data_IF_223585160149
#
_entry.id   IF_223585160149
#
_cell.length_a   1.000
_cell.length_b   1.000
_cell.length_c   1.000
_cell.angle_alpha   90.00
_cell.angle_beta   90.00
_cell.angle_gamma   90.00
#
_symmetry.space_group_name_H-M   'P 1'
#
loop_
_entity.id
_entity.type
_entity.pdbx_description
1 polymer ?
#
# COMPACT_ATOMS: atom_id res chain seq x y z
N UNK A 1 25.63 -31.72 39.68
CA UNK A 1 26.01 -31.88 37.88
C UNK A 1 25.42 -30.77 37.68
N UNK A 2 25.47 -29.58 37.29
CA UNK A 2 24.69 -28.33 36.71
C UNK A 2 25.00 -28.54 35.16
N UNK A 3 23.98 -28.59 34.16
CA UNK A 3 24.09 -28.63 32.78
C UNK A 3 24.06 -27.42 32.54
N UNK A 4 25.48 -26.88 31.75
CA UNK A 4 25.39 -25.52 31.08
C UNK A 4 23.80 -25.50 29.39
N UNK A 5 22.97 -24.61 29.75
CA UNK A 5 22.23 -24.36 28.90
C UNK A 5 23.13 -24.18 27.20
N UNK A 6 22.58 -24.88 26.20
CA UNK A 6 23.42 -24.54 24.90
C UNK A 6 22.92 -22.59 24.53
N UNK A 7 24.23 -21.47 24.22
CA UNK A 7 23.88 -20.75 23.44
C UNK A 7 23.11 -20.30 22.50
N UNK A 8 21.78 -19.27 22.41
CA UNK A 8 21.22 -18.75 21.29
C UNK A 8 21.97 -18.02 20.40
N UNK A 9 22.23 -18.75 18.76
CA UNK A 9 23.21 -17.45 18.00
C UNK A 9 22.14 -16.77 17.93
N UNK A 10 21.06 -16.20 17.71
CA UNK A 10 20.18 -15.25 17.20
C UNK A 10 20.70 -14.08 18.30
N UNK A 11 21.68 -14.13 19.49
CA UNK A 11 22.12 -12.83 20.38
C UNK A 11 23.14 -11.75 20.05
N UNK A 12 23.67 -12.92 19.26
CA UNK A 12 24.98 -12.16 18.30
C UNK A 12 24.87 -11.29 17.17
N UNK A 13 23.91 -10.92 16.71
CA UNK A 13 24.15 -10.16 15.38
C UNK A 13 22.89 -9.20 15.83
N UNK A 14 22.87 -8.52 17.12
CA UNK A 14 22.01 -6.95 17.56
C UNK A 14 23.23 -6.31 17.36
N UNK A 15 24.12 -6.25 16.12
CA UNK A 15 24.36 -4.89 16.25
C UNK A 15 23.84 -4.06 15.21
N UNK A 16 23.83 -2.77 15.58
CA UNK A 16 23.34 -1.38 15.56
C UNK A 16 23.51 -1.68 13.38
N UNK A 17 22.46 -2.03 12.92
CA UNK A 17 22.30 -2.11 11.11
C UNK A 17 22.95 -0.93 10.90
N UNK A 18 24.13 -0.72 9.95
CA UNK A 18 24.44 0.50 9.65
C UNK A 18 22.88 1.27 8.52
N UNK A 19 22.87 2.36 8.60
CA UNK A 19 21.64 3.05 8.21
C UNK A 19 21.61 2.95 6.49
N UNK A 20 21.20 1.91 5.74
CA UNK A 20 21.36 1.84 4.33
C UNK A 20 21.42 3.04 4.05
N UNK A 21 22.30 3.64 2.51
CA UNK A 21 22.14 4.70 1.80
C UNK A 21 20.49 4.85 1.70
N UNK A 22 19.90 5.58 1.73
CA UNK A 22 18.80 5.63 1.26
C UNK A 22 18.55 6.54 0.16
N UNK A 23 17.82 5.73 -0.83
CA UNK A 23 17.71 5.28 -2.70
C UNK A 23 17.07 7.44 -2.61
N UNK A 24 18.33 7.44 -3.56
CA UNK A 24 17.78 8.71 -4.06
C UNK A 24 16.68 9.40 -4.38
N UNK A 25 15.59 10.09 -4.29
CA UNK A 25 14.40 9.63 -4.76
C UNK A 25 14.41 10.48 -6.35
N UNK A 26 14.15 9.99 -7.10
CA UNK A 26 13.95 10.27 -8.42
C UNK A 26 12.49 11.12 -8.04
N UNK A 27 12.43 12.30 -9.66
CA UNK A 27 11.95 13.14 -9.51
C UNK A 27 10.71 12.76 -10.45
N UNK A 28 9.46 12.99 -10.44
CA UNK A 28 8.27 11.99 -10.59
C UNK A 28 8.09 10.67 -9.98
N UNK A 29 8.48 10.30 -9.18
CA UNK A 29 7.70 9.16 -8.20
C UNK A 29 6.75 10.14 -7.03
N UNK A 30 5.80 8.86 -6.95
CA UNK A 30 4.66 8.81 -6.57
C UNK A 30 4.77 8.66 -5.07
N UNK A 31 5.42 9.48 -4.23
CA UNK A 31 5.88 9.10 -2.63
C UNK A 31 5.31 9.74 -2.15
N UNK A 32 3.81 10.55 -2.40
CA UNK A 32 2.49 10.17 -1.59
C UNK A 32 1.71 9.15 -1.69
N UNK A 33 1.93 8.20 -2.82
CA UNK A 33 0.65 7.45 -2.98
C UNK A 33 1.25 6.48 -1.57
N UNK A 34 0.00 5.73 -0.71
CA UNK A 34 0.19 5.06 0.63
C UNK A 34 1.22 5.30 1.60
N UNK A 35 1.33 6.34 1.71
CA UNK A 35 2.92 6.85 2.44
C UNK A 35 3.51 6.08 3.47
N UNK A 36 2.24 5.21 4.24
CA UNK A 36 3.51 4.21 5.34
C UNK A 36 4.01 2.83 4.50
N UNK A 37 3.26 2.73 3.81
CA UNK A 37 3.70 1.53 2.92
C UNK A 37 4.89 2.07 1.85
N UNK A 38 5.26 2.90 1.62
CA UNK A 38 6.14 3.42 0.99
C UNK A 38 7.09 4.16 0.98
N UNK A 39 7.04 4.57 2.57
CA UNK A 39 8.34 5.21 3.70
C UNK A 39 8.84 4.41 5.07
N UNK A 40 10.07 3.88 4.50
CA UNK A 40 10.47 3.44 5.82
C UNK A 40 10.30 4.36 7.53
N UNK A 41 10.01 3.73 8.20
CA UNK A 41 10.03 4.05 9.62
C UNK A 41 10.86 3.19 10.57
N UNK A 42 11.24 3.40 11.92
CA UNK A 42 11.75 1.91 12.42
C UNK A 42 10.81 1.61 13.17
N UNK A 43 10.93 -0.41 12.98
CA UNK A 43 9.83 -1.11 14.03
C UNK A 43 9.48 -0.27 15.66
N UNK A 44 8.03 -0.28 15.11
CA UNK A 44 7.42 0.41 16.56
C UNK A 44 6.89 2.38 16.43
N UNK A 45 7.80 2.50 15.80
CA UNK A 45 7.20 4.15 15.36
C UNK A 45 6.61 4.33 14.22
N UNK A 46 5.63 3.79 14.08
CA UNK A 46 4.98 4.12 13.01
C UNK A 46 3.24 4.97 13.39
N UNK A 47 3.19 5.35 14.34
CA UNK A 47 1.83 6.20 14.85
C UNK A 47 3.09 7.95 14.89
N UNK A 48 4.05 7.80 15.61
CA UNK A 48 5.08 9.10 15.57
C UNK A 48 5.65 8.85 14.15
N UNK A 49 5.57 8.62 12.96
CA UNK A 49 6.00 8.78 11.63
C UNK A 49 4.75 9.45 11.29
N UNK A 50 3.33 9.54 11.29
CA UNK A 50 2.07 10.04 10.99
C UNK A 50 1.89 11.47 11.66
N UNK A 51 2.49 11.37 12.66
CA UNK A 51 1.95 12.68 13.58
C UNK A 51 3.05 13.65 13.07
N UNK A 52 4.83 13.11 12.84
CA UNK A 52 5.98 14.30 11.96
C UNK A 52 5.24 14.41 10.85
N UNK A 53 4.44 14.11 10.02
CA UNK A 53 3.73 14.55 8.98
C UNK A 53 2.83 15.70 9.10
N UNK A 54 2.92 16.89 8.22
CA UNK A 54 2.30 18.39 8.50
C UNK A 54 1.01 17.95 7.71
N UNK A 55 0.30 18.84 8.72
CA UNK A 55 -1.76 18.86 8.24
C UNK A 55 -1.66 18.70 6.69
N UNK A 56 -2.36 17.95 6.45
CA UNK A 56 -2.80 17.88 4.80
C UNK A 56 -3.23 16.58 4.25
N UNK A 57 -3.68 16.34 3.17
CA UNK A 57 -3.84 15.24 2.57
C UNK A 57 -2.98 13.90 2.62
N UNK A 58 -1.68 14.07 2.78
CA UNK A 58 -0.37 13.02 2.87
C UNK A 58 -0.92 12.78 4.25
N UNK A 59 -0.79 13.09 5.53
CA UNK A 59 -0.81 12.78 6.74
C UNK A 59 -2.14 12.02 7.06
N UNK A 60 -3.55 12.52 6.24
CA UNK A 60 -4.81 11.65 6.50
C UNK A 60 -4.55 10.81 5.90
N UNK A 61 -4.30 10.20 4.76
CA UNK A 61 -4.00 9.10 3.95
C UNK A 61 -3.10 8.49 5.13
N UNK A 62 -2.10 8.60 5.92
CA UNK A 62 -1.29 7.95 6.03
C UNK A 62 -2.27 7.25 7.69
N UNK A 63 -2.77 8.31 8.45
CA UNK A 63 -3.54 8.45 9.42
C UNK A 63 -4.58 7.11 9.03
N UNK A 64 -5.16 7.09 7.77
CA UNK A 64 -6.54 6.09 7.31
C UNK A 64 -5.64 4.54 7.42
N UNK A 65 -4.50 4.60 6.31
CA UNK A 65 -3.61 3.42 6.03
C UNK A 65 -3.42 2.98 7.94
N UNK A 66 -3.00 3.75 9.09
CA UNK A 66 -2.72 3.40 10.02
C UNK A 66 -3.85 2.82 10.82
N UNK A 67 -4.88 2.96 10.92
CA UNK A 67 -5.79 2.84 11.04
C UNK A 67 -6.66 1.02 10.08
N UNK A 68 -6.40 1.07 9.37
CA UNK A 68 -6.24 0.04 8.59
C UNK A 68 -5.31 -1.33 8.94
N UNK A 69 -4.11 -0.93 8.83
CA UNK A 69 -2.89 -2.03 9.48
C UNK A 69 -2.98 -2.10 11.17
N UNK A 70 -4.00 -1.28 11.82
CA UNK A 70 -4.40 -1.35 13.17
C UNK A 70 -5.40 -2.09 13.22
N UNK A 71 -5.98 -2.52 12.65
CA UNK A 71 -7.23 -3.47 12.50
C UNK A 71 -9.02 -2.51 12.66
N UNK A 72 -8.81 -1.12 12.50
CA UNK A 72 -10.22 -0.25 12.49
C UNK A 72 -10.02 0.26 11.16
N UNK A 73 -10.90 -1.04 10.31
CA UNK A 73 -11.18 -0.30 9.32
C UNK A 73 -12.22 0.67 9.32
N UNK A 74 -12.95 0.18 9.84
CA UNK A 74 -14.49 1.13 10.35
C UNK A 74 -13.84 3.09 9.99
N UNK A 75 -13.07 3.02 10.54
CA UNK A 75 -11.91 4.33 11.02
C UNK A 75 -11.33 4.59 9.48
N UNK A 76 -10.65 3.38 9.24
CA UNK A 76 -10.11 3.78 8.16
C UNK A 76 -10.71 4.41 6.79
N UNK A 77 -11.77 3.35 6.57
CA UNK A 77 -12.62 4.10 5.86
C UNK A 77 -13.34 5.27 6.13
N UNK A 78 -13.75 5.48 6.99
CA UNK A 78 -13.94 7.10 7.34
C UNK A 78 -13.16 8.07 6.82
N UNK A 79 -12.07 7.70 6.82
CA UNK A 79 -10.68 8.95 7.19
C UNK A 79 -10.06 9.14 5.17
N UNK A 80 -10.53 7.66 4.88
CA UNK A 80 -9.77 7.08 3.06
C UNK A 80 -11.20 8.18 2.24
N UNK A 81 -12.79 8.28 2.76
CA UNK A 81 -13.38 8.41 1.73
C UNK A 81 -13.55 9.68 1.08
N UNK A 82 -13.12 10.89 3.04
CA UNK A 82 -12.79 11.94 2.14
C UNK A 82 -12.20 12.60 0.96
N UNK A 83 -11.09 11.46 0.58
CA UNK A 83 -10.28 12.06 -0.27
C UNK A 83 -10.38 11.10 -1.38
N UNK A 84 -11.22 10.78 -1.98
CA UNK A 84 -12.15 9.52 -3.31
C UNK A 84 -12.00 11.07 -4.24
N UNK A 85 -11.96 12.25 -4.32
CA UNK A 85 -12.80 13.14 -4.97
C UNK A 85 -10.98 14.24 -5.46
N UNK A 86 -9.91 13.67 -4.41
CA UNK A 86 -9.03 14.58 -4.56
C UNK A 86 -8.38 14.92 -5.92
N UNK A 87 -8.16 15.90 -6.07
CA UNK A 87 -7.51 16.00 -7.35
C UNK A 87 -6.10 15.53 -7.63
N UNK A 88 -5.37 15.50 -6.42
CA UNK A 88 -4.14 14.77 -6.21
C UNK A 88 -4.36 13.06 -6.68
N UNK A 89 -3.66 13.03 -7.69
CA UNK A 89 -3.63 11.68 -8.04
C UNK A 89 -3.25 10.56 -7.08
N UNK A 90 -2.13 10.85 -6.50
CA UNK A 90 -1.12 9.91 -5.53
C UNK A 90 -2.59 9.64 -4.18
N UNK A 91 -2.68 10.59 -3.72
CA UNK A 91 -3.83 11.06 -2.50
C UNK A 91 -5.18 10.30 -3.02
N UNK A 92 -5.91 10.72 -4.28
CA UNK A 92 -7.24 9.76 -4.80
C UNK A 92 -6.93 8.45 -4.43
N UNK A 93 -6.06 7.81 -5.89
CA UNK A 93 -5.13 6.48 -5.39
C UNK A 93 -5.25 5.63 -4.28
N UNK A 94 -4.81 6.37 -3.08
CA UNK A 94 -4.85 5.59 -1.85
C UNK A 94 -6.05 5.32 -1.09
N UNK A 95 -6.72 6.85 -1.26
CA UNK A 95 -8.18 6.38 -0.90
C UNK A 95 -9.43 5.36 -1.31
N UNK A 96 -8.70 5.06 -2.48
CA UNK A 96 -9.37 4.21 -3.27
C UNK A 96 -9.20 2.63 -2.60
N UNK A 97 -7.60 2.49 -2.85
CA UNK A 97 -6.84 1.51 -2.40
C UNK A 97 -7.18 1.14 -0.83
N UNK A 98 -7.24 2.19 0.23
CA UNK A 98 -7.33 1.57 1.45
C UNK A 98 -9.39 1.63 1.45
N UNK A 99 -10.21 2.32 0.92
CA UNK A 99 -11.37 2.18 0.64
C UNK A 99 -11.64 0.92 0.62
N UNK A 100 -11.29 0.38 -0.83
CA UNK A 100 -11.22 -1.03 -1.14
C UNK A 100 -10.86 -2.60 -0.19
N UNK A 101 -9.70 -2.11 0.66
CA UNK A 101 -9.56 -3.47 1.46
C UNK A 101 -9.86 -2.94 3.01
N UNK A 102 -10.25 -2.08 3.03
CA UNK A 102 -10.89 -2.04 4.21
C UNK A 102 -12.28 -2.44 4.43
N UNK A 103 -13.02 -2.24 3.30
CA UNK A 103 -14.56 -2.85 3.55
C UNK A 103 -14.25 -4.39 3.07
N UNK A 104 -13.57 -4.88 2.78
CA UNK A 104 -13.38 -6.72 2.60
C UNK A 104 -13.54 -7.22 4.10
N UNK A 105 -13.27 -6.84 5.27
CA UNK A 105 -13.35 -7.30 6.72
C UNK A 105 -14.63 -7.25 7.27
N UNK A 106 -14.81 -6.01 6.66
CA UNK A 106 -16.31 -5.07 7.07
C UNK A 106 -17.13 -5.79 6.74
N UNK A 107 -16.94 -7.02 5.44
CA UNK A 107 -18.12 -7.60 4.51
C UNK A 107 -18.77 -7.07 3.25
N UNK A 108 -18.08 -5.29 3.28
CA UNK A 108 -19.00 -4.67 2.57
C UNK A 108 -18.49 -4.57 0.81
N UNK A 109 -18.82 -6.01 0.29
CA UNK A 109 -17.88 -6.37 -1.03
C UNK A 109 -18.29 -5.42 -1.84
N UNK A 110 -19.94 -5.10 -1.92
CA UNK A 110 -20.18 -4.13 -3.39
C UNK A 110 -19.25 -2.79 -3.20
N UNK A 111 -19.01 -2.15 -1.65
CA UNK A 111 -18.16 -1.01 -1.73
C UNK A 111 -16.88 -0.94 -1.67
N UNK A 112 -16.34 -2.18 -1.53
CA UNK A 112 -14.75 -2.82 -1.92
C UNK A 112 -14.62 -3.06 -3.77
N UNK A 113 -15.64 -3.64 -4.55
CA UNK A 113 -15.78 -3.24 -6.26
C UNK A 113 -15.71 -2.18 -6.74
N UNK A 114 -16.47 -1.40 -6.21
CA UNK A 114 -16.68 0.09 -6.39
C UNK A 114 -15.52 1.10 -6.10
N UNK A 115 -14.87 0.44 -5.30
CA UNK A 115 -13.60 1.54 -4.78
C UNK A 115 -12.13 0.98 -5.78
N UNK A 116 -12.34 -0.64 -6.41
CA UNK A 116 -11.20 -0.84 -6.91
C UNK A 116 -11.61 -0.21 -8.61
N UNK A 117 -12.78 0.45 -8.97
CA UNK A 117 -12.94 0.43 -10.36
C UNK A 117 -13.14 2.15 -10.23
N UNK A 118 -13.11 2.61 -9.20
CA UNK A 118 -12.26 3.99 -9.22
C UNK A 118 -11.12 4.18 -9.03
N UNK A 119 -10.10 3.53 -8.25
CA UNK A 119 -8.70 3.04 -8.49
C UNK A 119 -8.32 2.55 -9.75
N UNK A 120 -8.97 2.02 -10.39
CA UNK A 120 -8.34 1.78 -12.14
C UNK A 120 -8.84 2.93 -12.83
N UNK A 121 -9.99 3.46 -12.73
CA UNK A 121 -10.04 4.50 -13.43
C UNK A 121 -9.64 5.53 -13.30
N UNK A 122 -9.15 5.93 -11.88
CA UNK A 122 -7.80 6.99 -11.56
C UNK A 122 -6.27 6.64 -12.37
N UNK A 123 -6.47 5.58 -12.31
CA UNK A 123 -5.04 4.78 -13.43
C UNK A 123 -4.99 5.35 -14.35
N UNK A 124 -6.08 5.02 -14.84
CA UNK A 124 -5.88 4.96 -16.83
C UNK A 124 -5.73 6.08 -17.05
N UNK A 125 -6.79 7.08 -16.64
CA UNK A 125 -6.74 8.55 -16.40
C UNK A 125 -5.51 9.34 -16.35
N UNK A 126 -4.65 8.99 -15.93
CA UNK A 126 -3.40 9.58 -15.61
C UNK A 126 -2.36 8.58 -16.32
N UNK A 127 -2.46 7.67 -17.35
CA UNK A 127 -2.05 6.34 -17.94
C UNK A 127 -1.90 7.03 -19.47
N UNK A 128 -1.99 7.81 -19.60
CA UNK A 128 -1.97 8.35 -21.54
C UNK A 128 -0.24 9.23 -20.90
N UNK A 129 0.44 8.63 -21.29
CA UNK A 129 2.49 8.45 -21.47
C UNK A 129 2.96 7.99 -20.51
N UNK A 130 2.51 7.33 -19.41
CA UNK A 130 3.32 6.62 -18.29
C UNK A 130 3.25 5.06 -18.56
N UNK A 131 4.52 4.20 -19.08
CA UNK A 131 4.68 3.09 -18.64
C UNK A 131 4.37 2.40 -17.52
N UNK A 132 5.21 2.83 -16.20
CA UNK A 132 5.00 2.42 -15.24
C UNK A 132 3.37 2.55 -14.49
N UNK A 133 2.79 3.45 -15.35
CA UNK A 133 1.39 3.22 -14.54
C UNK A 133 -0.14 2.05 -15.03
N UNK A 134 0.91 1.51 -16.20
CA UNK A 134 -0.28 0.64 -17.09
C UNK A 134 0.16 -0.67 -16.23
N UNK A 135 1.95 -0.74 -15.93
CA UNK A 135 1.96 -1.80 -15.20
C UNK A 135 1.06 -2.00 -13.63
N UNK A 136 1.16 -0.47 -12.89
CA UNK A 136 0.21 -0.75 -11.80
C UNK A 136 -1.17 -0.94 -12.17
N UNK A 137 -2.16 -0.39 -13.04
CA UNK A 137 -3.13 -0.95 -13.77
C UNK A 137 -3.66 -2.08 -13.58
N UNK A 138 -2.33 -3.41 -14.51
CA UNK A 138 -2.89 -4.46 -14.23
C UNK A 138 -2.25 -5.31 -13.22
N UNK A 139 -1.80 -4.74 -12.09
CA UNK A 139 -1.46 -5.07 -10.88
C UNK A 139 -2.83 -5.02 -10.00
N UNK A 140 -3.15 -3.83 -9.79
CA UNK A 140 -4.54 -3.52 -9.41
C UNK A 140 -5.73 -4.15 -9.49
N UNK A 141 -6.15 -4.53 -11.40
CA UNK A 141 -6.91 -5.37 -12.00
C UNK A 141 -6.85 -6.56 -11.50
N UNK A 142 -5.42 -7.30 -11.40
CA UNK A 142 -5.47 -8.72 -11.19
C UNK A 142 -5.44 -8.57 -9.30
N UNK A 143 -5.15 -8.04 -8.52
CA UNK A 143 -5.26 -7.80 -7.34
C UNK A 143 -6.81 -7.99 -6.60
N UNK A 144 -7.57 -6.85 -7.19
CA UNK A 144 -9.04 -6.88 -7.65
C UNK A 144 -9.69 -8.26 -7.73
N UNK A 145 -9.59 -8.91 -9.01
CA UNK A 145 -9.88 -10.13 -9.81
C UNK A 145 -9.38 -11.53 -8.71
N UNK A 146 -8.35 -11.57 -7.78
CA UNK A 146 -8.18 -12.32 -6.87
C UNK A 146 -8.79 -12.23 -5.24
N UNK A 147 -8.70 -10.92 -4.93
CA UNK A 147 -9.63 -10.69 -3.71
C UNK A 147 -11.10 -10.73 -3.68
N UNK A 148 -11.46 -10.62 -5.01
CA UNK A 148 -13.09 -10.42 -5.03
C UNK A 148 -13.89 -11.81 -5.69
N UNK A 149 -12.85 -12.37 -6.67
CA UNK A 149 -12.93 -13.69 -7.34
C UNK A 149 -13.83 -13.40 -8.36
N UNK A 150 -13.51 -11.95 -9.27
CA UNK A 150 -13.57 -11.52 -10.19
C UNK A 150 -13.00 -12.26 -11.33
N UNK A 151 -13.70 -12.77 -12.39
CA UNK A 151 -12.77 -13.08 -14.05
C UNK A 151 -11.54 -12.49 -14.25
N UNK A 152 -10.48 -12.33 -14.77
CA UNK A 152 -9.66 -12.05 -15.16
C UNK A 152 -9.41 -10.96 -16.46
N UNK A 153 -8.83 -9.85 -15.65
CA UNK A 153 -8.80 -8.96 -16.88
C UNK A 153 -8.78 -8.86 -18.03
N UNK A 154 -9.34 -8.97 -19.26
CA UNK A 154 -8.94 -9.23 -20.49
C UNK A 154 -7.82 -7.94 -21.43
N UNK A 155 -6.78 -8.57 -21.76
CA UNK A 155 -5.91 -7.51 -22.02
C UNK A 155 -5.00 -6.95 -21.04
N UNK A 156 -4.64 -7.38 -20.27
CA UNK A 156 -3.52 -6.39 -19.46
C UNK A 156 -2.41 -7.52 -19.75
N UNK A 157 -1.34 -7.28 -19.37
CA UNK A 157 0.17 -7.53 -19.20
C UNK A 157 0.07 -8.48 -18.35
N UNK A 158 0.43 -10.19 -18.81
CA UNK A 158 0.82 -10.88 -17.65
C UNK A 158 1.40 -10.39 -16.05
N UNK A 159 0.61 -10.66 -15.22
CA UNK A 159 0.69 -10.00 -14.23
C UNK A 159 2.50 -10.40 -13.61
N UNK A 160 2.69 -11.76 -14.05
CA UNK A 160 4.56 -11.86 -13.75
C UNK A 160 5.46 -10.62 -14.10
N UNK A 161 5.14 -10.61 -15.92
CA UNK A 161 5.68 -9.09 -15.80
C UNK A 161 5.95 -7.73 -15.54
N UNK A 162 5.06 -7.69 -14.53
CA UNK A 162 4.64 -6.27 -14.26
C UNK A 162 4.95 -6.42 -12.59
N UNK A 163 4.88 -7.36 -11.94
CA UNK A 163 4.92 -7.58 -10.52
C UNK A 163 6.78 -7.64 -10.32
N UNK A 164 7.02 -6.90 -8.76
CA UNK A 164 8.17 -6.79 -8.40
C UNK A 164 8.60 -8.05 -8.01
N UNK A 165 9.71 -8.49 -8.05
CA UNK A 165 9.98 -10.04 -8.17
C UNK A 165 9.47 -10.93 -6.68
N UNK A 166 9.66 -10.47 -5.47
CA UNK A 166 8.89 -10.79 -4.61
C UNK A 166 7.30 -11.39 -4.80
N UNK A 167 6.77 -10.84 -5.23
CA UNK A 167 5.21 -11.03 -5.45
C UNK A 167 4.76 -11.78 -6.81
N UNK A 168 6.06 -11.86 -7.58
CA UNK A 168 5.91 -13.06 -9.11
C UNK A 168 5.89 -14.73 -8.37
N UNK A 169 6.05 -14.70 -6.92
CA UNK A 169 5.85 -16.38 -7.06
C UNK A 169 4.30 -16.71 -6.49
N UNK A 170 3.60 -15.61 -6.30
CA UNK A 170 1.83 -15.66 -5.86
C UNK A 170 1.48 -15.54 -7.03
N UNK A 171 1.68 -14.93 -8.31
CA UNK A 171 1.03 -14.67 -9.25
C UNK A 171 1.20 -15.85 -10.41
#
# INVERSE_FOLDING_TARGET
MNARKPNDPRRADSAPQAAMPRPRRVPGSHANLMPLMNTPFAPGTCAEFVDSLAPGPRRDIARAELCYFSGRPEEAVAAATRHLESEDFDTRLSACLICAYANLPLGHIDRAKDALEAARGAIAAESEGAPQLRAAEAFIAQAASVLLHLPAPEGLPHAQDVLPPGLRAFA
#
